data_IF_751077933058
#
_entry.id   IF_751077933058
#
_cell.length_a   1.000
_cell.length_b   1.000
_cell.length_c   1.000
_cell.angle_alpha   90.00
_cell.angle_beta   90.00
_cell.angle_gamma   90.00
#
_symmetry.space_group_name_H-M   'P 1'
#
loop_
_entity.id
_entity.type
_entity.pdbx_description
1 polymer ?
#
# COMPACT_ATOMS: atom_id res chain seq x y z
N UNK A 1 39.63 41.46 23.85
CA UNK A 1 39.21 40.84 22.26
C UNK A 1 37.51 40.92 22.17
N UNK A 2 36.55 41.91 21.77
CA UNK A 2 35.23 41.49 21.84
C UNK A 2 34.99 40.20 20.54
N UNK A 3 34.54 39.17 21.02
CA UNK A 3 33.95 38.30 20.22
C UNK A 3 32.41 38.74 19.78
N UNK A 4 32.56 39.04 18.56
CA UNK A 4 31.48 39.38 17.83
C UNK A 4 30.25 39.10 17.74
N UNK A 5 28.99 39.94 18.63
CA UNK A 5 27.73 38.95 18.61
C UNK A 5 27.18 39.14 17.40
N UNK A 6 27.10 39.84 16.80
CA UNK A 6 27.00 39.26 15.13
C UNK A 6 27.44 37.65 14.67
N UNK A 7 28.49 37.65 14.93
CA UNK A 7 28.72 35.98 14.62
C UNK A 7 28.04 34.97 14.54
N UNK A 8 27.50 35.04 16.28
CA UNK A 8 26.92 33.55 16.79
C UNK A 8 25.53 33.36 16.58
N UNK A 9 25.24 34.94 15.97
CA UNK A 9 23.40 35.21 15.71
C UNK A 9 23.69 34.50 13.93
N UNK A 10 24.53 35.24 13.34
CA UNK A 10 24.83 34.76 12.11
C UNK A 10 25.11 33.25 11.86
N UNK A 11 25.97 32.41 12.79
CA UNK A 11 25.63 31.24 12.87
C UNK A 11 24.44 30.21 13.25
N UNK A 12 24.30 30.96 14.12
CA UNK A 12 22.70 30.17 14.57
C UNK A 12 21.64 30.23 13.14
N UNK A 13 21.47 31.48 12.77
CA UNK A 13 20.36 31.60 11.57
C UNK A 13 20.95 30.54 10.66
N UNK A 14 22.04 30.58 10.00
CA UNK A 14 22.55 29.40 9.24
C UNK A 14 22.38 28.25 9.30
N UNK A 15 22.56 27.51 10.53
CA UNK A 15 22.07 26.31 11.47
C UNK A 15 20.16 25.94 10.95
N UNK A 16 19.50 27.02 11.56
CA UNK A 16 18.33 27.02 11.12
C UNK A 16 17.62 26.82 10.24
N UNK A 17 18.33 27.29 9.05
CA UNK A 17 17.95 27.12 7.55
C UNK A 17 18.57 26.09 7.03
N UNK A 18 19.67 25.44 7.28
CA UNK A 18 20.23 24.13 6.90
C UNK A 18 19.22 23.27 8.11
N UNK A 19 18.47 22.88 9.18
CA UNK A 19 17.88 22.38 9.84
C UNK A 19 16.71 22.39 9.36
N UNK A 20 16.01 23.42 8.55
CA UNK A 20 14.64 23.73 7.79
C UNK A 20 15.01 22.73 6.66
N UNK A 21 15.48 22.93 5.86
CA UNK A 21 16.03 22.30 4.64
C UNK A 21 16.13 20.79 4.49
N UNK A 22 16.91 20.42 6.12
CA UNK A 22 17.27 19.01 6.42
C UNK A 22 15.80 18.57 6.20
N UNK A 23 14.91 19.17 7.41
CA UNK A 23 13.12 18.67 7.60
C UNK A 23 12.88 18.40 6.39
N UNK A 24 12.84 19.35 5.83
CA UNK A 24 12.17 18.75 4.56
C UNK A 24 12.27 18.04 3.59
N UNK A 25 13.70 17.72 3.53
CA UNK A 25 14.32 16.66 3.06
C UNK A 25 13.83 15.55 3.64
N UNK A 26 14.17 15.27 5.22
CA UNK A 26 13.45 14.19 5.76
C UNK A 26 12.52 13.57 5.64
N UNK A 27 11.38 14.92 5.53
CA UNK A 27 9.78 14.37 5.18
C UNK A 27 9.80 13.88 3.00
N UNK A 28 10.06 14.06 2.29
CA UNK A 28 10.39 13.82 1.45
C UNK A 28 11.00 12.39 1.22
N UNK A 29 12.00 12.10 1.99
CA UNK A 29 12.72 10.77 2.01
C UNK A 29 11.72 9.67 2.81
N UNK A 30 10.89 10.32 3.48
CA UNK A 30 10.21 9.29 4.46
C UNK A 30 8.88 8.44 3.41
N UNK A 31 8.25 10.26 2.74
CA UNK A 31 7.27 10.03 1.82
C UNK A 31 7.83 9.02 0.80
N UNK A 32 8.69 8.47 0.14
CA UNK A 32 8.99 8.03 -0.79
C UNK A 32 9.65 6.27 -0.34
N UNK A 33 9.98 6.17 0.60
CA UNK A 33 10.47 4.97 2.01
C UNK A 33 9.10 4.72 1.87
N UNK A 34 7.78 5.18 2.39
CA UNK A 34 6.58 4.88 2.37
C UNK A 34 5.80 4.19 1.52
N UNK A 35 5.70 4.88 0.45
CA UNK A 35 5.30 4.58 -0.89
C UNK A 35 5.97 3.63 -1.62
N UNK A 36 7.29 3.37 -2.13
CA UNK A 36 7.74 2.04 -2.02
C UNK A 36 7.69 0.89 -0.57
N UNK A 37 8.10 0.74 0.18
CA UNK A 37 8.64 -0.08 1.52
C UNK A 37 7.11 -0.09 2.06
N UNK A 38 6.78 0.97 2.66
CA UNK A 38 5.59 1.47 3.68
C UNK A 38 4.07 0.11 3.85
N UNK A 39 4.38 -0.44 5.34
CA UNK A 39 3.23 -1.18 5.85
C UNK A 39 1.96 -0.89 5.57
N UNK A 40 0.90 -1.33 4.76
CA UNK A 40 -0.53 -0.72 4.74
C UNK A 40 -1.03 -1.58 5.39
N UNK A 41 -0.85 -2.77 6.30
CA UNK A 41 -1.54 -3.60 7.64
C UNK A 41 -2.53 -2.41 8.27
N UNK A 42 -1.90 -1.48 8.93
CA UNK A 42 -1.76 -0.31 10.29
C UNK A 42 -2.35 0.59 10.01
N UNK A 43 -2.99 1.51 11.03
CA UNK A 43 -3.04 3.05 10.98
C UNK A 43 -1.87 4.23 10.60
N UNK A 44 -2.12 5.50 10.40
CA UNK A 44 -1.05 6.20 9.73
C UNK A 44 -0.32 6.63 11.05
N UNK A 45 -0.77 5.72 12.16
CA UNK A 45 0.76 6.14 13.24
C UNK A 45 1.13 5.28 13.40
N UNK A 46 0.76 4.18 13.06
CA UNK A 46 1.53 2.99 12.83
C UNK A 46 2.84 2.63 11.68
N UNK A 47 2.24 3.57 10.70
CA UNK A 47 2.96 3.54 9.54
C UNK A 47 4.43 4.65 9.79
N UNK A 48 3.89 5.68 10.39
CA UNK A 48 4.74 7.06 10.66
C UNK A 48 6.10 6.19 12.20
N UNK A 49 5.68 5.52 12.81
CA UNK A 49 6.25 4.34 13.89
C UNK A 49 7.44 3.61 13.59
N UNK A 50 6.87 3.05 12.38
CA UNK A 50 7.34 1.84 11.37
C UNK A 50 9.16 2.71 10.63
N UNK A 51 8.02 3.67 9.99
CA UNK A 51 9.06 4.77 8.82
C UNK A 51 10.38 4.87 10.41
N UNK A 52 10.16 5.40 11.12
CA UNK A 52 11.11 5.98 12.20
C UNK A 52 11.66 5.21 12.68
N UNK A 53 11.07 4.05 12.82
CA UNK A 53 12.08 2.75 14.17
C UNK A 53 13.29 2.09 12.60
N UNK A 54 12.33 1.15 11.33
CA UNK A 54 12.78 0.25 10.45
C UNK A 54 13.15 1.08 9.23
N UNK A 55 12.95 2.47 8.83
CA UNK A 55 13.23 3.59 7.88
C UNK A 55 14.45 4.26 8.06
N UNK A 56 15.05 5.06 7.16
CA UNK A 56 16.13 6.02 7.07
C UNK A 56 15.33 7.42 7.85
N UNK A 57 14.08 7.87 8.12
CA UNK A 57 13.54 8.48 8.84
C UNK A 57 13.83 8.87 10.05
N UNK A 58 14.15 7.58 10.98
CA UNK A 58 15.09 8.01 11.90
C UNK A 58 16.19 8.82 12.08
N UNK A 59 17.38 8.38 11.25
CA UNK A 59 18.33 8.88 11.29
C UNK A 59 18.48 10.68 10.84
N UNK A 60 17.48 10.33 9.95
CA UNK A 60 16.79 12.02 9.49
C UNK A 60 16.33 12.57 10.31
N UNK A 61 16.17 12.08 11.35
CA UNK A 61 15.40 12.95 12.15
C UNK A 61 16.52 12.94 13.65
N UNK A 62 17.50 11.79 13.85
CA UNK A 62 18.47 12.64 14.70
C UNK A 62 19.07 13.50 14.44
N UNK A 63 19.73 13.60 13.21
CA UNK A 63 20.11 14.77 12.16
C UNK A 63 20.00 15.95 12.55
N UNK A 64 18.43 15.94 12.00
CA UNK A 64 17.64 17.35 12.40
C UNK A 64 17.71 17.62 14.01
N UNK A 65 17.33 16.86 14.65
CA UNK A 65 17.44 17.25 15.98
C UNK A 65 18.82 17.58 16.64
N UNK A 66 19.86 17.04 15.94
CA UNK A 66 21.39 17.41 16.35
C UNK A 66 21.64 19.02 15.75
N UNK A 67 21.23 19.56 14.58
CA UNK A 67 20.98 21.00 14.04
C UNK A 67 20.57 21.44 14.88
N UNK A 68 19.28 21.49 15.30
CA UNK A 68 18.56 22.21 15.95
C UNK A 68 19.28 22.74 17.37
N UNK A 69 19.29 21.30 18.22
CA UNK A 69 20.14 21.39 19.43
C UNK A 69 21.17 22.36 19.77
N UNK A 70 22.08 22.42 18.87
CA UNK A 70 23.51 23.32 18.19
C UNK A 70 22.89 24.35 17.79
N UNK A 71 21.76 24.64 17.43
CA UNK A 71 21.44 26.33 17.25
C UNK A 71 20.76 26.70 18.51
N UNK A 72 20.07 25.72 18.81
CA UNK A 72 19.45 26.27 21.00
C UNK A 72 20.66 27.04 21.38
N UNK A 73 21.74 25.96 21.48
CA UNK A 73 22.59 26.18 22.37
C UNK A 73 23.52 26.95 22.18
N UNK A 74 23.50 27.86 21.00
CA UNK A 74 24.19 28.94 20.27
C UNK A 74 23.25 30.26 20.26
N UNK A 75 21.98 29.99 20.48
CA UNK A 75 21.39 31.54 20.70
C UNK A 75 20.98 31.67 21.79
N UNK A 76 20.87 33.25 22.06
CA UNK A 76 20.65 34.02 22.82
C UNK A 76 19.03 34.76 22.75
N UNK A 77 18.33 34.65 21.65
CA UNK A 77 17.45 34.94 21.05
C UNK A 77 16.26 34.48 21.31
N UNK A 78 15.15 34.15 22.03
CA UNK A 78 14.00 33.69 22.75
C UNK A 78 13.28 33.24 21.36
N UNK A 79 13.26 33.66 20.03
CA UNK A 79 12.62 33.49 18.48
C UNK A 79 13.28 32.44 18.22
N UNK A 80 14.67 32.37 18.55
CA UNK A 80 15.16 31.46 17.45
C UNK A 80 15.63 30.09 18.36
N UNK A 81 15.29 30.20 19.68
CA UNK A 81 14.92 29.26 20.40
C UNK A 81 13.72 28.64 20.22
N UNK A 82 12.81 28.90 19.73
CA UNK A 82 11.18 28.51 19.40
C UNK A 82 11.31 28.27 18.10
N UNK A 83 11.89 28.61 16.52
CA UNK A 83 12.40 27.88 15.60
C UNK A 83 13.17 26.67 15.53
N UNK A 84 14.38 26.88 16.54
CA UNK A 84 14.90 25.64 16.78
C UNK A 84 14.20 24.49 17.29
N UNK A 85 13.25 24.18 18.00
CA UNK A 85 12.39 23.52 18.91
C UNK A 85 11.18 23.01 17.66
N UNK A 86 10.79 24.19 17.30
CA UNK A 86 9.65 24.01 15.93
C UNK A 86 9.94 23.07 14.86
N UNK A 87 11.28 23.15 14.13
CA UNK A 87 12.14 22.58 12.81
C UNK A 87 11.41 20.80 13.17
N UNK A 88 11.84 20.29 14.39
CA UNK A 88 11.59 19.08 14.46
C UNK A 88 10.45 18.46 14.65
N UNK A 89 9.36 19.70 15.42
CA UNK A 89 8.13 19.37 15.46
C UNK A 89 7.15 19.18 14.35
N UNK A 90 7.65 20.17 13.24
CA UNK A 90 6.86 20.62 12.14
C UNK A 90 7.49 19.20 11.16
N UNK A 91 8.74 18.56 11.07
CA UNK A 91 8.94 17.56 10.75
C UNK A 91 8.01 16.25 10.68
N UNK A 92 8.07 16.38 12.06
CA UNK A 92 7.05 14.82 12.61
C UNK A 92 5.76 15.08 12.12
N UNK A 93 5.31 16.42 12.19
CA UNK A 93 3.62 17.15 11.50
C UNK A 93 3.86 16.61 10.38
N UNK A 94 4.73 16.99 9.56
CA UNK A 94 4.90 16.31 7.84
C UNK A 94 5.48 15.44 7.52
N UNK A 95 5.68 14.69 8.22
CA UNK A 95 5.61 12.52 8.49
C UNK A 95 4.13 12.28 8.36
N UNK A 96 3.80 12.51 9.73
CA UNK A 96 2.48 12.05 9.96
C UNK A 96 1.02 12.53 8.94
N UNK A 97 1.59 13.44 8.21
CA UNK A 97 0.65 14.48 7.25
C UNK A 97 0.56 13.43 6.19
N UNK A 98 1.86 12.95 5.73
CA UNK A 98 2.25 12.21 3.68
C UNK A 98 2.35 11.05 4.02
N UNK A 99 2.47 10.31 4.87
CA UNK A 99 2.40 9.05 5.16
C UNK A 99 0.97 8.51 5.03
N UNK A 100 -0.48 8.77 5.36
CA UNK A 100 -1.34 7.94 4.09
C UNK A 100 -1.52 8.40 2.69
N UNK A 101 -1.30 9.72 2.70
CA UNK A 101 -0.82 9.33 0.98
C UNK A 101 0.45 8.84 0.53
N UNK A 102 1.29 8.67 1.20
CA UNK A 102 2.67 7.59 0.50
C UNK A 102 1.89 6.21 0.27
N UNK A 103 0.55 5.81 1.60
CA UNK A 103 0.32 4.29 1.64
C UNK A 103 -0.75 4.30 0.24
N UNK A 104 -1.47 5.22 0.76
CA UNK A 104 -2.72 5.26 -0.77
C UNK A 104 -2.32 5.25 -1.83
N UNK A 105 -1.21 5.94 -2.24
CA UNK A 105 -0.82 5.46 -3.58
C UNK A 105 -0.07 4.10 -3.61
N UNK A 106 0.80 3.96 -2.63
CA UNK A 106 1.38 2.28 -3.02
C UNK A 106 0.05 1.22 -3.17
N UNK A 107 -1.06 1.35 -2.27
CA UNK A 107 -2.00 0.42 -2.68
C UNK A 107 -2.63 0.78 -3.84
N UNK A 108 -2.84 1.88 -4.66
CA UNK A 108 -3.71 2.53 -5.85
C UNK A 108 -2.64 1.56 -6.79
N UNK A 109 -1.65 1.81 -6.77
CA UNK A 109 -0.50 1.48 -8.18
C UNK A 109 -0.84 -0.55 -7.57
N UNK A 110 -1.17 -0.81 -6.39
CA UNK A 110 -1.01 -1.64 -6.24
C UNK A 110 -2.15 -2.62 -6.85
N UNK A 111 -3.12 -1.97 -6.77
CA UNK A 111 -4.74 -2.63 -7.47
C UNK A 111 -5.43 -2.16 -8.61
N UNK A 112 -4.25 -1.22 -9.55
CA UNK A 112 -4.87 -1.00 -11.11
C UNK A 112 -4.79 -2.14 -12.30
N UNK A 113 -4.52 -3.30 -11.84
CA UNK A 113 -4.48 -4.36 -12.86
C UNK A 113 -5.96 -5.22 -12.72
N UNK A 114 -6.95 -5.28 -13.49
CA UNK A 114 -7.87 -6.19 -13.94
C UNK A 114 -7.07 -7.59 -14.40
N UNK A 115 -7.73 -8.68 -13.85
CA UNK A 115 -7.77 -9.88 -14.47
C UNK A 115 -8.31 -10.26 -15.63
N UNK A 116 -8.20 -10.74 -16.48
CA UNK A 116 -8.73 -10.69 -17.90
C UNK A 116 -8.72 -11.88 -17.90
N UNK A 117 -9.81 -12.45 -18.41
CA UNK A 117 -10.21 -13.83 -19.20
C UNK A 117 -10.44 -13.99 -20.46
N UNK A 118 -10.73 -12.67 -21.43
CA UNK A 118 -11.63 -12.96 -22.76
C UNK A 118 -10.12 -12.69 -23.23
N UNK A 119 -10.10 -13.74 -24.55
CA UNK A 119 -9.19 -14.19 -24.93
C UNK A 119 -9.24 -13.67 -26.69
N UNK A 120 -9.21 -13.31 -27.81
CA UNK A 120 -9.33 -13.33 -28.89
C UNK A 120 -9.35 -14.08 -29.74
N UNK A 121 -10.23 -14.26 -30.20
CA UNK A 121 -10.30 -15.71 -31.50
C UNK A 121 -11.10 -17.09 -30.60
N UNK A 122 -11.44 -16.78 -29.20
CA UNK A 122 -12.38 -18.32 -28.82
C UNK A 122 -13.28 -18.24 -29.54
N UNK A 123 -14.21 -19.79 -29.66
CA UNK A 123 -15.49 -20.00 -30.17
C UNK A 123 -15.95 -20.08 -29.36
N UNK A 124 -17.77 -20.46 -29.28
CA UNK A 124 -18.51 -20.70 -28.66
C UNK A 124 -18.76 -22.22 -28.28
N UNK A 125 -18.95 -22.82 -27.36
CA UNK A 125 -19.50 -21.77 -25.94
C UNK A 125 -19.01 -21.04 -25.04
N UNK A 126 -17.33 -21.16 -25.06
CA UNK A 126 -16.17 -20.92 -24.39
C UNK A 126 -16.25 -19.27 -24.50
N UNK A 127 -16.12 -18.61 -25.27
CA UNK A 127 -16.21 -16.71 -25.45
C UNK A 127 -17.49 -16.27 -24.68
N UNK A 128 -18.77 -16.95 -24.42
CA UNK A 128 -19.95 -16.40 -23.68
C UNK A 128 -19.45 -16.52 -21.91
N UNK A 129 -18.93 -18.24 -21.75
CA UNK A 129 -18.36 -18.25 -20.73
C UNK A 129 -17.01 -17.30 -20.11
N UNK A 130 -16.05 -17.03 -20.94
CA UNK A 130 -14.96 -16.11 -20.71
C UNK A 130 -15.60 -14.63 -20.60
N UNK A 131 -16.55 -14.05 -21.25
CA UNK A 131 -17.52 -12.64 -20.88
C UNK A 131 -18.24 -12.43 -19.54
N UNK A 132 -18.50 -13.98 -19.20
CA UNK A 132 -19.30 -13.70 -17.86
C UNK A 132 -18.54 -14.12 -16.66
N UNK A 133 -17.25 -14.38 -17.35
CA UNK A 133 -16.24 -14.41 -15.84
C UNK A 133 -15.42 -13.07 -15.97
N UNK A 134 -15.12 -12.67 -16.92
CA UNK A 134 -14.85 -11.27 -16.80
C UNK A 134 -15.65 -10.25 -16.20
N UNK A 135 -16.98 -9.93 -16.28
CA UNK A 135 -18.08 -8.98 -15.55
C UNK A 135 -18.53 -9.70 -14.62
N UNK A 136 -17.97 -10.53 -14.09
CA UNK A 136 -17.94 -10.84 -12.72
C UNK A 136 -16.85 -10.42 -12.04
N UNK A 137 -15.30 -10.87 -12.57
CA UNK A 137 -14.31 -9.97 -12.13
C UNK A 137 -14.26 -8.42 -12.06
N UNK A 138 -14.90 -7.41 -13.26
CA UNK A 138 -14.94 -6.34 -13.54
C UNK A 138 -15.99 -5.54 -12.05
N UNK A 139 -16.50 -6.76 -11.59
CA UNK A 139 -17.44 -6.07 -10.90
C UNK A 139 -17.06 -6.14 -9.43
N UNK A 140 -15.24 -6.36 -9.15
CA UNK A 140 -15.10 -6.49 -7.77
C UNK A 140 -13.72 -5.51 -8.24
N UNK A 141 -13.26 -5.28 -7.04
CA UNK A 141 -12.02 -4.44 -6.45
C UNK A 141 -11.16 -5.27 -6.23
N UNK A 142 -10.07 -5.20 -7.00
CA UNK A 142 -9.17 -6.49 -7.41
C UNK A 142 -7.53 -5.94 -6.55
N UNK A 143 -6.84 -6.51 -5.53
CA UNK A 143 -5.84 -6.51 -4.97
C UNK A 143 -4.55 -6.79 -6.25
N UNK A 144 -3.44 -6.72 -6.18
CA UNK A 144 -2.00 -7.85 -7.27
C UNK A 144 -1.76 -7.11 -8.75
N UNK A 145 -1.01 -7.64 -8.46
CA UNK A 145 -0.54 -7.48 -10.35
C UNK A 145 -0.69 -8.97 -10.90
N UNK A 146 -1.93 -8.94 -11.50
CA UNK A 146 -2.18 -10.23 -12.30
C UNK A 146 -1.19 -10.50 -13.21
N UNK A 147 -0.48 -11.92 -13.38
CA UNK A 147 0.28 -12.40 -14.52
C UNK A 147 -0.90 -12.73 -15.00
N UNK A 148 -0.69 -12.62 -16.73
CA UNK A 148 -1.20 -13.23 -17.92
C UNK A 148 -1.36 -15.25 -17.52
N UNK A 149 -1.06 -15.72 -16.67
CA UNK A 149 -1.35 -17.10 -15.68
C UNK A 149 -2.40 -17.37 -15.56
N UNK A 150 -2.80 -18.14 -15.48
CA UNK A 150 -4.09 -19.07 -15.01
C UNK A 150 -4.92 -19.79 -16.36
N UNK A 151 -5.73 -20.29 -16.32
CA UNK A 151 -6.79 -21.18 -17.32
C UNK A 151 -8.55 -20.65 -17.45
N UNK A 152 -8.78 -20.53 -18.42
CA UNK A 152 -9.83 -20.41 -18.96
C UNK A 152 -10.67 -21.64 -19.36
N UNK A 153 -12.08 -21.67 -19.04
CA UNK A 153 -12.84 -22.58 -19.79
C UNK A 153 -14.24 -22.48 -19.36
N UNK A 154 -15.12 -23.25 -20.38
CA UNK A 154 -16.76 -23.18 -20.23
C UNK A 154 -17.31 -23.21 -18.62
N UNK A 155 -16.69 -23.76 -17.83
CA UNK A 155 -16.84 -23.53 -16.00
C UNK A 155 -16.77 -22.37 -15.82
N UNK A 156 -15.82 -21.21 -16.27
CA UNK A 156 -14.88 -20.26 -15.38
C UNK A 156 -13.71 -19.79 -15.80
N UNK A 157 -13.07 -18.90 -15.17
CA UNK A 157 -11.71 -18.48 -15.53
C UNK A 157 -10.90 -17.97 -14.04
N UNK A 158 -9.91 -18.69 -13.68
CA UNK A 158 -9.25 -18.72 -12.76
C UNK A 158 -7.61 -17.63 -13.33
N UNK A 159 -7.47 -16.36 -12.60
CA UNK A 159 -6.55 -16.07 -12.61
C UNK A 159 -5.71 -15.77 -11.25
N UNK A 160 -4.02 -15.53 -11.34
CA UNK A 160 -3.10 -15.77 -10.54
C UNK A 160 -3.01 -13.98 -10.10
N UNK A 161 -2.60 -13.72 -9.24
CA UNK A 161 -2.11 -12.22 -8.81
C UNK A 161 -0.81 -12.75 -8.02
N UNK A 162 0.28 -11.39 -7.84
CA UNK A 162 1.32 -11.69 -7.06
C UNK A 162 0.68 -10.31 -5.82
N UNK A 163 1.58 -10.33 -4.83
CA UNK A 163 2.08 -9.23 -4.08
C UNK A 163 2.96 -8.33 -3.65
N UNK A 164 2.52 -6.93 -3.57
CA UNK A 164 4.35 -6.09 -3.41
C UNK A 164 4.29 -6.14 -1.75
N UNK A 165 3.85 -7.28 -0.94
CA UNK A 165 3.35 -6.77 0.52
C UNK A 165 2.85 -7.46 1.11
N UNK A 166 2.45 -7.60 3.06
CA UNK A 166 1.89 -8.27 3.24
C UNK A 166 0.64 -7.92 3.45
N UNK A 167 -0.44 -8.53 2.76
CA UNK A 167 -1.45 -7.40 2.42
C UNK A 167 -2.52 -8.98 2.87
N UNK A 168 -3.54 -8.90 3.53
CA UNK A 168 -4.48 -10.00 4.27
C UNK A 168 -5.21 -9.83 2.50
N UNK A 169 -5.25 -11.01 2.17
CA UNK A 169 -6.13 -11.22 0.60
C UNK A 169 -7.37 -11.43 1.34
N UNK A 170 -7.73 -12.58 2.11
CA UNK A 170 -9.27 -12.93 2.66
C UNK A 170 -9.70 -11.79 3.17
N UNK A 171 -9.24 -11.11 4.12
CA UNK A 171 -9.88 -9.66 4.60
C UNK A 171 -9.95 -8.57 3.09
N UNK A 172 -9.56 -8.16 2.21
CA UNK A 172 -10.09 -7.52 1.29
C UNK A 172 -10.80 -7.95 0.58
N UNK A 173 -10.91 -8.75 0.54
CA UNK A 173 -12.35 -9.81 -0.32
C UNK A 173 -13.54 -9.93 0.38
N UNK A 174 -13.39 -9.93 1.69
CA UNK A 174 -14.43 -10.41 2.80
C UNK A 174 -14.60 -8.44 2.81
N UNK A 175 -14.34 -7.93 2.31
CA UNK A 175 -14.88 -6.45 2.01
C UNK A 175 -15.46 -5.72 0.76
N UNK A 176 -14.49 -6.12 -0.35
CA UNK A 176 -15.37 -5.99 -1.62
C UNK A 176 -15.63 -7.05 -1.99
N UNK A 177 -16.41 -8.24 -2.23
CA UNK A 177 -17.28 -9.08 -2.50
C UNK A 177 -18.99 -8.50 -1.78
N UNK A 178 -19.30 -8.13 -0.48
CA UNK A 178 -20.09 -7.26 -0.27
C UNK A 178 -20.86 -6.02 -0.67
N UNK A 179 -19.50 -5.21 -0.75
CA UNK A 179 -19.90 -4.06 -1.66
C UNK A 179 -20.00 -4.34 -2.89
N UNK A 180 -19.93 -4.91 -3.82
CA UNK A 180 -20.43 -5.47 -5.12
C UNK A 180 -21.54 -6.35 -4.64
N UNK A 181 -22.04 -6.96 -3.93
CA UNK A 181 -23.49 -6.97 -4.39
C UNK A 181 -23.38 -8.67 -3.76
N UNK A 182 -22.20 -9.05 -3.71
CA UNK A 182 -22.04 -10.48 -4.04
C UNK A 182 -22.42 -10.96 -1.97
N UNK A 183 -23.17 -12.00 -2.36
CA UNK A 183 -23.06 -12.97 -0.86
C UNK A 183 -22.12 -14.16 -0.75
N UNK A 184 -21.48 -14.11 0.32
CA UNK A 184 -20.43 -14.97 0.58
C UNK A 184 -21.14 -15.94 1.50
N UNK A 185 -20.92 -17.10 0.65
CA UNK A 185 -21.09 -18.38 1.15
C UNK A 185 -20.49 -19.56 2.01
N UNK A 186 -19.06 -19.35 1.65
CA UNK A 186 -17.95 -20.15 2.54
C UNK A 186 -17.00 -19.60 2.43
N UNK A 187 -16.22 -19.33 3.78
CA UNK A 187 -15.23 -18.31 4.63
C UNK A 187 -14.30 -19.33 5.71
N UNK A 188 -13.38 -20.03 5.42
CA UNK A 188 -12.93 -20.70 5.97
C UNK A 188 -11.46 -20.78 6.37
N UNK A 189 -11.21 -19.51 6.57
CA UNK A 189 -10.00 -18.44 6.81
C UNK A 189 -8.81 -18.62 5.74
N UNK A 190 -8.96 -19.98 5.19
CA UNK A 190 -8.28 -20.20 3.52
C UNK A 190 -9.14 -20.38 2.47
N UNK A 191 -9.71 -20.00 2.73
CA UNK A 191 -10.97 -19.40 1.69
C UNK A 191 -11.96 -19.19 1.38
N UNK A 192 -12.25 -18.22 0.46
CA UNK A 192 -13.59 -17.06 0.69
C UNK A 192 -14.34 -17.71 -0.56
N UNK A 193 -15.55 -17.89 -0.97
CA UNK A 193 -16.36 -18.14 -2.19
C UNK A 193 -17.75 -17.21 -1.72
N UNK A 194 -18.05 -16.68 -2.59
CA UNK A 194 -19.17 -15.86 -3.04
C UNK A 194 -19.93 -16.27 -4.29
N UNK A 195 -21.63 -16.08 -4.42
CA UNK A 195 -22.24 -16.42 -5.04
C UNK A 195 -23.01 -14.62 -5.48
N UNK A 196 -23.66 -14.72 -6.57
CA UNK A 196 -24.11 -13.92 -7.61
C UNK A 196 -24.93 -14.06 -8.69
N UNK A 197 -26.03 -14.16 -8.87
CA UNK A 197 -27.28 -13.99 -10.10
C UNK A 197 -26.84 -15.66 -11.00
N UNK A 198 -26.41 -16.45 -10.09
CA UNK A 198 -26.43 -17.60 -10.50
C UNK A 198 -24.42 -17.74 -11.32
N UNK A 199 -24.03 -16.85 -10.67
CA UNK A 199 -22.47 -17.06 -10.70
C UNK A 199 -21.69 -17.02 -9.44
N UNK A 200 -20.19 -18.00 -9.49
CA UNK A 200 -19.46 -17.84 -8.04
C UNK A 200 -18.45 -17.34 -8.04
N UNK A 201 -17.66 -16.64 -7.65
CA UNK A 201 -16.69 -16.03 -7.12
C UNK A 201 -15.86 -16.73 -5.84
N UNK A 202 -14.22 -17.14 -6.21
CA UNK A 202 -13.62 -18.41 -5.36
C UNK A 202 -11.98 -16.86 -4.92
N UNK A 203 -12.06 -17.21 -4.11
CA UNK A 203 -10.38 -16.34 -3.43
C UNK A 203 -9.42 -17.71 -2.64
N UNK A 204 -8.57 -17.61 -3.11
CA UNK A 204 -7.52 -18.84 -2.28
C UNK A 204 -6.33 -17.79 -1.90
N UNK A 205 -5.85 -17.42 -1.07
CA UNK A 205 -4.66 -16.76 -0.72
C UNK A 205 -2.99 -18.08 -0.94
N UNK A 206 -2.16 -17.13 -1.67
CA UNK A 206 -1.34 -18.04 -1.58
C UNK A 206 0.25 -17.82 -1.22
N UNK A 207 1.48 -18.07 -1.04
CA UNK A 207 2.28 -17.50 -0.54
C UNK A 207 2.69 -16.65 -1.86
N UNK A 208 2.96 -15.31 -1.11
CA UNK A 208 3.52 -14.35 -2.36
C UNK A 208 2.01 -13.59 -3.27
N UNK A 209 1.19 -13.90 -3.14
CA UNK A 209 -0.34 -13.57 -3.78
C UNK A 209 -1.32 -13.96 -3.33
N UNK A 210 -2.09 -14.90 -4.28
CA UNK A 210 -3.42 -15.39 -4.37
C UNK A 210 -3.88 -16.00 -5.82
N UNK A 211 -5.19 -16.60 -5.87
CA UNK A 211 -5.89 -17.22 -6.63
C UNK A 211 -7.42 -17.04 -6.64
N UNK A 212 -7.56 -16.10 -8.40
CA UNK A 212 -8.99 -15.39 -8.14
C UNK A 212 -9.54 -16.52 -8.90
N UNK A 213 -11.25 -17.20 -8.81
CA UNK A 213 -11.71 -17.38 -10.34
C UNK A 213 -13.15 -16.95 -10.54
N UNK A 214 -13.49 -16.94 -11.20
CA UNK A 214 -15.19 -16.71 -11.33
C UNK A 214 -15.68 -17.32 -12.48
N UNK A 215 -16.75 -17.93 -12.40
CA UNK A 215 -17.43 -18.75 -13.49
C UNK A 215 -19.13 -19.15 -12.49
N UNK A 216 -19.49 -20.20 -13.58
CA UNK A 216 -21.27 -20.64 -13.08
C UNK A 216 -21.06 -21.22 -11.84
N UNK A 217 -21.90 -20.92 -10.97
CA UNK A 217 -22.18 -21.90 -9.41
C UNK A 217 -22.38 -22.78 -9.48
N UNK A 218 -23.09 -23.89 -10.55
CA UNK A 218 -23.21 -25.09 -10.99
C UNK A 218 -22.06 -25.51 -11.45
N UNK A 219 -21.02 -25.40 -11.76
CA UNK A 219 -19.91 -25.81 -12.00
C UNK A 219 -19.08 -26.21 -11.02
N UNK A 220 -19.03 -27.70 -10.10
CA UNK A 220 -18.89 -27.96 -8.67
C UNK A 220 -17.17 -28.43 -9.00
N UNK A 221 -16.57 -28.44 -10.53
CA UNK A 221 -15.46 -28.99 -11.11
C UNK A 221 -14.41 -27.97 -10.55
N UNK A 222 -14.93 -27.03 -10.52
CA UNK A 222 -13.46 -26.07 -10.48
C UNK A 222 -12.91 -25.65 -9.30
N UNK A 223 -13.47 -25.64 -8.16
CA UNK A 223 -13.06 -25.44 -6.99
C UNK A 223 -11.72 -26.39 -6.37
N UNK A 224 -11.55 -27.24 -7.47
CA UNK A 224 -10.31 -28.19 -7.13
C UNK A 224 -9.39 -28.11 -7.99
N UNK A 225 -9.31 -27.02 -9.15
CA UNK A 225 -8.26 -26.85 -9.93
C UNK A 225 -7.50 -25.41 -9.19
N UNK A 226 -8.07 -24.74 -8.26
CA UNK A 226 -7.45 -23.41 -7.46
C UNK A 226 -5.92 -23.98 -6.83
N UNK A 227 -5.16 -24.58 -7.08
CA UNK A 227 -3.60 -24.80 -6.46
C UNK A 227 -2.88 -23.53 -6.53
N UNK A 228 -1.94 -24.03 -5.12
CA UNK A 228 -1.08 -22.96 -5.41
C UNK A 228 0.42 -23.88 -5.78
N UNK A 229 0.56 -24.51 -6.28
CA UNK A 229 1.00 -25.70 -7.21
C UNK A 229 0.64 -26.04 -8.24
N UNK A 230 1.12 -25.14 -9.13
CA UNK A 230 1.76 -25.86 -10.93
C UNK A 230 2.64 -24.75 -11.52
N UNK A 231 3.46 -25.15 -11.27
CA UNK A 231 4.80 -24.72 -12.01
C UNK A 231 4.92 -24.07 -13.45
#
# INVERSE_FOLDING_TARGET
MPMPMTGRAVSAAVLLVIGAGLALLAVLVHYEFMRIYGDVSGTAFEGLTWGLTAGPSGLALGLVAGVAVIGFMLSTRRWMRLTAVAIPVLMLIGMFAVTPSALGQKLEVQFESSPQCVIEGMDEPMASADRESQQAFDSISHIGSFSGGGVSGVGGCERRFVLSGDVDVLQHYRAALPAAGWKVVEDDGRRLRAQRDGLAFEVRPCPGGGVIWAGSDDDLANGILMGCDQH
#
